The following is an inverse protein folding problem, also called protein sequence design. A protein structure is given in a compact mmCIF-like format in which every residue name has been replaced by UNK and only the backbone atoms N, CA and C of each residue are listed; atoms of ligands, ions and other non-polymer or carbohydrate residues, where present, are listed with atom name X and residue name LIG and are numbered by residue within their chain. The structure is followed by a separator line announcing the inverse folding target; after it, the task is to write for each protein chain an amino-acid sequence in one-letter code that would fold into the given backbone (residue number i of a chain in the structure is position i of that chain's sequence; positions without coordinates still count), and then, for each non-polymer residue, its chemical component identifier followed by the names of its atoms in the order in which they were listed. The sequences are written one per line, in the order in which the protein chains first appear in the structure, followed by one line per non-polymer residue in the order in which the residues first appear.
data_IF_299787716581
#
_entry.id   IF_299787716581
#
_cell.length_a   1.000
_cell.length_b   1.000
_cell.length_c   1.000
_cell.angle_alpha   90.00
_cell.angle_beta   90.00
_cell.angle_gamma   90.00
#
_symmetry.space_group_name_H-M   'P 1'
#
loop_
_entity.id
_entity.type
_entity.pdbx_description
1 polymer ?
#
# COMPACT_ATOMS: atom_id res chain seq x y z
N UNK A 1 -11.43 -55.70 -5.56
CA UNK A 1 -11.54 -54.17 -6.40
C UNK A 1 -11.19 -53.20 -4.76
N UNK A 2 -11.98 -53.11 -4.27
CA UNK A 2 -12.49 -52.83 -3.03
C UNK A 2 -11.35 -52.25 -2.23
N UNK A 3 -10.40 -53.17 -1.94
CA UNK A 3 -9.06 -53.00 -1.57
C UNK A 3 -7.64 -51.77 -1.71
N UNK A 4 -8.20 -52.34 -3.50
CA UNK A 4 -7.35 -51.34 -4.08
C UNK A 4 -7.65 -49.90 -3.98
N UNK A 5 -8.95 -49.76 -3.92
CA UNK A 5 -9.17 -48.46 -4.39
C UNK A 5 -9.36 -47.55 -2.57
N UNK A 6 -8.82 -48.49 -1.54
CA UNK A 6 -8.79 -47.60 -0.51
C UNK A 6 -7.14 -47.48 -0.04
N UNK A 7 -6.39 -48.38 -0.89
CA UNK A 7 -4.87 -47.95 -0.80
C UNK A 7 -4.92 -46.27 -1.87
N UNK A 8 -5.62 -46.39 -2.76
CA UNK A 8 -5.26 -44.86 -3.61
C UNK A 8 -5.70 -43.76 -2.94
N UNK A 9 -7.10 -43.91 -1.91
CA UNK A 9 -7.55 -42.62 -1.43
C UNK A 9 -6.23 -41.84 -0.01
N UNK A 10 -5.72 -43.51 0.47
CA UNK A 10 -4.74 -43.40 1.32
C UNK A 10 -3.30 -42.15 0.63
N UNK A 11 -3.25 -42.59 -0.29
CA UNK A 11 -1.89 -42.29 -1.09
C UNK A 11 -1.96 -40.72 -1.44
N UNK A 12 -3.79 -40.46 -1.67
CA UNK A 12 -3.81 -38.99 -1.70
C UNK A 12 -3.58 -37.89 -0.74
N UNK A 13 -3.76 -38.38 0.47
CA UNK A 13 -3.64 -38.16 1.46
C UNK A 13 -2.61 -37.26 1.84
N UNK A 14 -1.24 -38.24 1.51
CA UNK A 14 0.07 -37.66 1.82
C UNK A 14 0.59 -37.05 0.54
N UNK A 15 0.10 -36.78 -0.23
CA UNK A 15 0.78 -35.08 -1.05
C UNK A 15 0.71 -34.23 -0.44
N UNK A 16 1.57 -33.59 -0.24
CA UNK A 16 2.06 -32.07 0.20
C UNK A 16 1.40 -31.16 -1.05
N UNK A 17 0.33 -30.31 -0.82
CA UNK A 17 -0.80 -29.48 -1.41
C UNK A 17 0.42 -27.97 -1.27
N UNK A 18 1.23 -28.07 -1.97
CA UNK A 18 2.41 -26.88 -1.87
C UNK A 18 1.55 -26.03 -3.21
N UNK A 19 0.37 -25.73 -2.75
CA UNK A 19 -0.49 -24.22 -3.50
C UNK A 19 0.85 -23.21 -3.46
N UNK A 20 1.58 -23.28 -4.46
CA UNK A 20 2.34 -21.81 -4.37
C UNK A 20 1.35 -21.18 -5.58
N UNK A 21 0.46 -20.26 -4.67
CA UNK A 21 -0.45 -19.34 -5.37
C UNK A 21 1.01 -18.12 -5.58
N UNK A 22 1.59 -18.00 -6.75
CA UNK A 22 2.07 -16.41 -6.80
C UNK A 22 0.91 -15.57 -7.31
N UNK A 23 0.12 -15.35 -6.30
CA UNK A 23 -0.31 -14.11 -6.34
C UNK A 23 0.83 -12.96 -6.17
N UNK A 24 0.49 -12.26 -7.20
CA UNK A 24 1.32 -10.73 -7.08
C UNK A 24 1.07 -9.98 -6.77
N UNK A 25 0.32 -9.79 -5.35
CA UNK A 25 -0.36 -9.05 -4.23
C UNK A 25 0.58 -10.06 -2.76
N UNK A 26 0.67 -10.93 -2.65
CA UNK A 26 1.59 -11.82 -1.66
C UNK A 26 2.63 -11.11 -0.72
N UNK A 27 3.65 -10.85 -1.31
CA UNK A 27 4.76 -9.95 -1.46
C UNK A 27 4.68 -8.51 -1.02
N UNK A 28 4.15 -7.99 -1.27
CA UNK A 28 3.07 -6.21 -0.88
C UNK A 28 2.58 -6.62 0.22
N UNK A 29 1.62 -7.83 0.60
CA UNK A 29 0.96 -7.51 1.98
C UNK A 29 1.60 -8.20 2.92
N UNK A 30 2.51 -9.12 2.58
CA UNK A 30 3.76 -9.40 3.67
C UNK A 30 4.15 -8.60 4.30
N UNK A 31 5.17 -7.20 3.43
CA UNK A 31 6.14 -6.31 3.92
C UNK A 31 5.07 -5.35 4.18
N UNK A 32 3.84 -4.82 3.92
CA UNK A 32 2.66 -4.35 4.89
C UNK A 32 2.20 -4.79 6.00
N UNK A 33 1.98 -5.81 5.86
CA UNK A 33 1.77 -6.39 7.51
C UNK A 33 3.06 -6.31 8.42
N UNK A 34 4.51 -6.46 8.22
CA UNK A 34 5.35 -6.42 8.94
C UNK A 34 5.82 -5.47 9.17
N UNK A 35 5.63 -4.06 8.23
CA UNK A 35 5.12 -2.30 8.31
C UNK A 35 4.45 -2.27 9.44
N UNK A 36 3.47 -2.63 9.60
CA UNK A 36 2.13 -2.05 10.11
C UNK A 36 2.68 -2.70 11.55
N UNK A 37 3.12 -3.72 12.21
CA UNK A 37 3.63 -4.35 13.20
C UNK A 37 4.60 -3.68 13.61
N UNK A 38 5.77 -3.47 13.15
CA UNK A 38 6.64 -2.48 13.03
C UNK A 38 6.44 -1.07 13.91
N UNK A 39 5.35 -0.58 13.63
CA UNK A 39 4.49 1.06 13.89
C UNK A 39 3.66 0.58 15.22
N UNK A 40 3.11 -0.19 15.29
CA UNK A 40 2.44 -1.08 16.53
C UNK A 40 3.38 -1.04 17.34
N UNK A 41 4.20 -1.38 17.25
CA UNK A 41 5.67 -1.62 18.26
C UNK A 41 6.16 -0.58 18.66
N UNK A 42 6.72 0.25 17.29
CA UNK A 42 6.99 1.70 17.80
C UNK A 42 6.10 2.30 19.12
N UNK A 43 5.19 2.62 18.45
CA UNK A 43 3.76 3.32 19.31
C UNK A 43 3.65 2.95 20.49
N UNK A 44 3.65 1.52 20.75
CA UNK A 44 3.17 0.75 22.03
C UNK A 44 4.34 1.28 23.22
N UNK A 45 5.58 1.60 22.57
CA UNK A 45 6.50 1.90 23.53
C UNK A 45 6.74 3.54 24.58
N UNK A 46 5.03 3.90 24.19
CA UNK A 46 4.97 5.00 24.64
C UNK A 46 3.70 4.85 25.91
N UNK A 47 3.19 3.41 25.94
CA UNK A 47 2.70 3.40 26.80
C UNK A 47 2.63 3.28 28.14
N UNK A 48 3.82 2.46 28.61
CA UNK A 48 4.25 2.21 29.70
C UNK A 48 6.00 2.45 29.62
N UNK A 49 6.99 3.34 30.93
CA UNK A 49 8.31 2.98 31.42
C UNK A 49 8.79 0.94 31.31
N UNK A 50 9.60 1.08 30.25
CA UNK A 50 9.94 -0.63 29.90
C UNK A 50 11.79 -0.77 30.07
N UNK A 51 12.15 -1.91 30.33
CA UNK A 51 13.78 -2.17 30.49
C UNK A 51 14.40 -2.16 29.06
N UNK A 52 15.61 -1.92 29.03
CA UNK A 52 16.45 -1.82 27.36
C UNK A 52 15.55 -3.13 26.49
N UNK A 53 16.03 -4.27 27.48
CA UNK A 53 15.66 -5.30 26.75
C UNK A 53 14.58 -5.78 26.65
N UNK A 54 13.82 -5.43 27.20
CA UNK A 54 12.21 -5.64 26.82
C UNK A 54 11.58 -4.91 25.11
N UNK A 55 12.19 -3.22 25.35
CA UNK A 55 11.99 -2.56 24.03
C UNK A 55 13.14 -3.38 22.94
N UNK A 56 13.93 -3.89 22.99
CA UNK A 56 14.49 -4.63 22.04
C UNK A 56 13.83 -5.51 21.52
N UNK A 57 13.31 -6.48 22.45
CA UNK A 57 12.82 -7.83 22.52
C UNK A 57 11.33 -6.92 21.58
N UNK A 58 10.62 -6.34 22.22
CA UNK A 58 9.22 -5.45 20.97
C UNK A 58 9.76 -5.46 19.68
N UNK A 59 11.20 -4.57 19.42
CA UNK A 59 11.22 -4.37 18.38
C UNK A 59 11.83 -5.47 17.24
N UNK A 60 12.63 -6.06 17.27
CA UNK A 60 13.51 -7.10 16.96
C UNK A 60 12.99 -7.89 16.26
N UNK A 61 11.53 -8.45 15.80
CA UNK A 61 11.16 -8.80 14.84
C UNK A 61 10.56 -8.30 13.65
N UNK A 62 10.91 -6.33 13.80
CA UNK A 62 10.09 -6.00 12.55
C UNK A 62 11.37 -4.77 12.06
N UNK A 63 12.68 -4.78 13.16
CA UNK A 63 13.67 -3.67 12.93
C UNK A 63 15.01 -4.70 13.08
N UNK A 64 16.09 -4.50 12.07
CA UNK A 64 17.41 -4.78 12.41
C UNK A 64 18.28 -3.61 13.45
N UNK A 65 18.81 -4.68 13.95
CA UNK A 65 19.33 -4.05 15.52
C UNK A 65 20.26 -2.78 15.36
N UNK A 66 21.09 -2.58 13.69
CA UNK A 66 20.92 -1.54 13.56
C UNK A 66 20.06 -0.09 13.66
N UNK A 67 19.10 -0.35 12.86
CA UNK A 67 17.77 0.38 13.02
C UNK A 67 17.08 0.41 14.13
N UNK A 68 17.02 -0.27 14.94
CA UNK A 68 17.13 -0.28 16.59
C UNK A 68 17.86 0.98 17.28
N UNK A 69 19.46 0.39 16.95
CA UNK A 69 20.27 1.90 17.61
C UNK A 69 19.91 2.92 17.12
N UNK A 70 19.43 3.19 15.68
CA UNK A 70 19.20 4.86 15.74
C UNK A 70 17.86 5.38 15.96
N UNK A 71 16.70 4.48 16.21
CA UNK A 71 15.34 4.73 16.91
C UNK A 71 15.73 5.12 18.27
N UNK A 72 16.56 4.26 18.69
CA UNK A 72 17.16 4.64 20.23
C UNK A 72 18.13 5.69 20.61
N UNK A 73 18.68 6.22 19.65
CA UNK A 73 19.45 7.96 20.03
C UNK A 73 18.09 8.95 19.76
N UNK A 74 17.72 8.71 18.72
CA UNK A 74 16.81 10.06 18.57
C UNK A 74 15.17 9.89 19.66
N UNK A 75 14.82 8.42 19.79
CA UNK A 75 13.56 9.08 20.74
C UNK A 75 13.22 8.14 21.55
N UNK A 76 14.16 7.30 22.34
CA UNK A 76 14.02 6.48 23.83
C UNK A 76 14.84 7.71 24.66
N UNK A 77 13.68 8.06 26.02
CA UNK A 77 14.15 9.01 27.25
C UNK A 77 14.32 7.71 28.32
N UNK A 78 15.46 8.13 29.13
CA UNK A 78 15.57 7.51 30.29
C UNK A 78 14.15 8.06 31.49
N UNK A 79 13.94 7.25 32.24
CA UNK A 79 12.86 8.21 33.32
C UNK A 79 12.73 6.87 34.74
N UNK A 80 13.58 7.63 35.76
CA UNK A 80 13.48 6.54 36.80
C UNK A 80 14.02 5.21 36.71
N UNK A 81 15.69 4.88 35.51
CA UNK A 81 16.09 4.00 35.43
C UNK A 81 15.55 2.98 34.67
N UNK A 82 14.07 3.21 34.14
CA UNK A 82 13.42 2.89 32.96
C UNK A 82 13.61 3.34 31.44
N UNK A 83 12.86 3.10 30.45
CA UNK A 83 13.04 3.52 28.98
C UNK A 83 11.61 3.78 28.48
N UNK A 84 11.63 4.98 27.81
CA UNK A 84 9.72 5.58 27.41
C UNK A 84 10.30 6.00 26.07
N UNK A 85 9.32 6.17 24.99
CA UNK A 85 9.31 6.97 24.28
C UNK A 85 8.08 7.91 24.17
N UNK A 86 8.19 9.14 23.95
CA UNK A 86 7.23 10.41 24.27
C UNK A 86 6.55 10.50 22.45
N UNK A 87 5.01 10.82 22.72
CA UNK A 87 4.46 10.89 21.25
C UNK A 87 5.46 12.72 20.95
N UNK A 88 6.02 12.70 19.98
CA UNK A 88 6.36 14.22 19.04
C UNK A 88 5.69 14.56 18.04
N UNK A 89 5.64 15.72 17.35
CA UNK A 89 5.55 16.33 16.13
C UNK A 89 6.48 16.08 15.00
N UNK A 90 7.86 15.86 15.79
CA UNK A 90 9.12 14.86 15.06
C UNK A 90 9.73 13.77 15.63
N UNK A 91 9.11 12.52 15.25
CA UNK A 91 9.26 11.56 15.44
C UNK A 91 10.20 10.85 14.85
N UNK A 92 11.89 10.97 14.46
CA UNK A 92 12.63 10.10 13.84
C UNK A 92 12.85 8.80 13.52
N UNK A 93 13.03 8.61 12.73
CA UNK A 93 13.02 6.61 12.24
C UNK A 93 11.60 6.48 12.82
N UNK A 94 10.37 7.24 13.02
CA UNK A 94 9.29 6.21 13.35
C UNK A 94 8.98 5.47 11.71
N UNK A 95 8.32 4.83 11.61
CA UNK A 95 7.75 4.11 10.29
C UNK A 95 6.51 5.07 10.10
N UNK A 96 6.14 5.97 8.95
CA UNK A 96 4.98 7.11 8.59
C UNK A 96 3.51 6.12 9.23
N UNK A 97 2.50 7.01 9.40
CA UNK A 97 1.41 6.35 9.92
C UNK A 97 0.82 5.51 8.71
N UNK A 98 0.49 4.36 8.81
CA UNK A 98 -0.43 3.80 7.44
C UNK A 98 -1.68 3.96 6.64
N UNK A 99 -1.17 4.96 6.00
CA UNK A 99 -2.04 5.23 4.93
C UNK A 99 -1.26 4.94 3.46
N UNK A 100 0.09 4.47 3.90
CA UNK A 100 0.39 4.18 2.45
C UNK A 100 -0.66 3.50 1.04
N UNK A 101 -0.73 4.72 0.12
CA UNK A 101 -1.54 4.44 -0.72
C UNK A 101 -1.63 4.20 -2.10
N UNK A 102 -1.93 4.16 -2.65
CA UNK A 102 -2.05 3.68 -4.04
C UNK A 102 -0.81 4.11 -4.82
N UNK A 103 -0.12 5.30 -4.20
CA UNK A 103 0.76 5.56 -4.95
C UNK A 103 2.50 5.13 -4.21
N UNK A 104 2.36 4.63 -3.12
CA UNK A 104 2.96 3.87 -2.45
C UNK A 104 3.71 3.12 -3.13
N UNK A 105 4.61 2.70 -3.68
CA UNK A 105 5.88 1.90 -4.34
C UNK A 105 6.74 0.42 -3.72
N UNK A 106 6.22 -0.29 -3.90
CA UNK A 106 6.98 -1.45 -3.30
C UNK A 106 7.93 -2.26 -4.94
N UNK A 107 9.47 -2.70 -4.42
CA UNK A 107 9.64 -2.88 -5.30
C UNK A 107 10.86 -4.42 -4.89
N UNK A 108 10.63 -5.37 -5.06
CA UNK A 108 11.47 -6.59 -4.26
C UNK A 108 12.61 -7.18 -5.16
N UNK A 109 13.47 -7.32 -4.62
CA UNK A 109 14.77 -7.90 -4.84
C UNK A 109 15.36 -8.56 -3.60
N UNK A 110 14.82 -9.94 -4.27
CA UNK A 110 15.50 -11.34 -3.37
C UNK A 110 15.76 -10.77 -2.02
N UNK A 111 16.25 -10.72 -1.15
CA UNK A 111 16.13 -10.62 -0.14
C UNK A 111 16.09 -8.91 0.21
N UNK A 112 15.60 -8.18 -0.11
CA UNK A 112 15.39 -6.82 0.10
C UNK A 112 14.06 -6.18 -0.57
N UNK A 113 13.35 -5.47 0.05
CA UNK A 113 12.31 -4.92 -0.42
C UNK A 113 12.80 -3.02 -0.33
N UNK A 114 12.38 -2.44 -0.90
CA UNK A 114 12.16 -1.23 -1.06
C UNK A 114 10.62 -0.73 -1.58
N UNK A 115 10.42 0.61 -0.46
CA UNK A 115 8.83 0.62 -0.27
C UNK A 115 9.02 2.50 -0.17
N UNK A 116 8.25 2.76 -0.81
CA UNK A 116 8.98 4.35 -1.41
C UNK A 116 8.04 5.17 -2.14
N UNK A 117 8.13 6.06 -1.49
CA UNK A 117 6.93 7.22 -2.80
C UNK A 117 7.82 8.40 -2.64
N UNK A 118 7.61 9.06 -4.29
CA UNK A 118 7.94 10.11 -4.74
C UNK A 118 6.99 11.83 -3.97
N UNK A 119 7.65 12.53 -3.10
CA UNK A 119 7.07 13.53 -2.63
C UNK A 119 6.97 15.09 -3.85
N UNK A 120 5.78 15.54 -4.35
CA UNK A 120 6.40 16.70 -5.44
C UNK A 120 6.96 17.83 -4.37
N UNK A 121 7.74 19.00 -4.99
CA UNK A 121 8.06 20.27 -4.64
C UNK A 121 6.74 20.98 -3.42
N UNK A 122 6.93 21.14 -2.50
CA UNK A 122 5.97 22.54 -1.86
C UNK A 122 6.61 23.40 -1.51
N UNK A 123 6.04 24.81 -1.63
CA UNK A 123 6.56 25.65 -1.13
C UNK A 123 5.47 26.21 -0.38
N UNK A 124 4.56 25.66 -0.55
CA UNK A 124 3.53 25.80 0.39
C UNK A 124 3.55 25.84 2.08
N UNK A 125 3.54 27.23 2.67
CA UNK A 125 3.36 27.17 4.92
C UNK A 125 4.39 27.60 5.04
N UNK A 126 4.78 27.31 6.07
CA UNK A 126 6.09 28.08 6.34
C UNK A 126 6.98 27.29 6.54
N UNK A 127 6.89 26.17 6.15
CA UNK A 127 8.20 25.25 5.56
C UNK A 127 8.14 24.47 4.22
N UNK A 128 8.58 24.94 3.28
CA UNK A 128 8.97 24.17 1.35
C UNK A 128 9.91 22.83 2.17
N UNK A 129 9.98 22.38 0.85
CA UNK A 129 10.65 21.20 0.30
C UNK A 129 10.75 21.25 -0.85
N UNK A 130 12.59 20.78 -1.57
CA UNK A 130 12.56 20.33 -2.98
C UNK A 130 11.97 18.86 -2.88
N UNK A 131 11.52 18.26 -4.95
CA UNK A 131 10.87 17.45 -4.70
C UNK A 131 11.80 16.44 -4.34
N UNK A 132 11.43 15.37 -3.76
CA UNK A 132 12.43 13.99 -3.43
C UNK A 132 11.60 12.63 -3.23
N UNK A 133 12.04 12.00 -3.21
CA UNK A 133 12.36 10.27 -2.39
C UNK A 133 11.89 10.04 -1.20
N UNK A 134 11.27 9.44 -0.57
CA UNK A 134 11.26 9.08 0.51
C UNK A 134 10.56 7.62 0.90
N UNK A 135 11.45 6.67 1.76
CA UNK A 135 11.20 5.42 1.76
C UNK A 135 11.86 4.14 2.91
N UNK A 136 12.06 3.07 2.97
CA UNK A 136 11.77 2.28 3.87
C UNK A 136 12.66 0.77 2.97
N UNK A 137 14.00 0.90 3.29
CA UNK A 137 14.62 -0.68 3.24
C UNK A 137 14.54 -1.67 4.00
N UNK A 138 14.30 -2.68 3.76
CA UNK A 138 13.44 -4.01 4.24
C UNK A 138 14.51 -4.89 3.57
N UNK A 139 15.13 -5.71 4.90
CA UNK A 139 16.25 -6.96 4.26
C UNK A 139 15.07 -8.19 5.07
N UNK A 140 15.09 -8.94 4.33
CA UNK A 140 14.68 -10.54 4.98
C UNK A 140 15.34 -11.28 5.56
N UNK A 141 15.61 -11.05 7.46
CA UNK A 141 16.44 -11.98 7.74
C UNK A 141 15.51 -12.98 8.77
N UNK A 142 16.02 -14.66 8.71
CA UNK A 142 15.25 -15.73 9.17
C UNK A 142 13.65 -15.97 9.02
N UNK A 143 13.59 -15.68 7.92
CA UNK A 143 12.34 -15.37 6.90
C UNK A 143 11.43 -14.16 7.12
N UNK A 144 11.64 -13.28 8.19
CA UNK A 144 11.07 -11.78 8.52
C UNK A 144 11.64 -10.71 7.62
N UNK A 145 10.53 -10.10 7.32
CA UNK A 145 11.11 -8.38 6.56
C UNK A 145 10.80 -7.81 7.48
N UNK A 146 12.28 -7.10 7.77
CA UNK A 146 12.71 -6.16 8.61
C UNK A 146 13.41 -4.56 8.29
N UNK A 147 12.83 -3.59 8.61
CA UNK A 147 13.25 -2.18 8.47
C UNK A 147 14.68 -1.99 8.78
N UNK A 148 15.71 -1.89 7.68
CA UNK A 148 17.09 -1.52 7.43
C UNK A 148 17.74 -0.24 7.52
N UNK A 149 16.56 0.53 7.12
CA UNK A 149 17.30 1.57 6.38
C UNK A 149 15.94 2.62 6.35
N UNK A 150 15.67 3.71 6.84
CA UNK A 150 15.62 4.75 6.09
C UNK A 150 15.60 5.54 5.02
N UNK A 151 15.30 6.22 4.07
CA UNK A 151 15.84 6.51 2.53
C UNK A 151 15.17 7.79 2.26
N UNK A 152 16.57 8.67 2.19
CA UNK A 152 15.83 10.03 1.78
C UNK A 152 16.71 10.32 0.32
N UNK A 153 16.26 10.62 -0.87
CA UNK A 153 16.83 10.33 -2.07
C UNK A 153 17.60 9.36 -2.16
N UNK A 154 17.27 8.26 -1.73
CA UNK A 154 18.62 7.31 -1.80
C UNK A 154 17.83 5.68 -2.40
N UNK A 155 16.71 5.81 -2.89
CA UNK A 155 16.35 4.72 -3.86
C UNK A 155 16.95 4.28 -4.91
N UNK A 156 17.97 3.43 -5.29
CA UNK A 156 18.64 2.75 -6.24
C UNK A 156 18.13 3.53 -7.70
N UNK A 157 18.76 3.84 -8.96
CA UNK A 157 17.83 4.40 -9.95
C UNK A 157 17.27 2.89 -10.23
N UNK A 158 17.73 1.69 -10.83
CA UNK A 158 17.47 -0.01 -10.85
C UNK A 158 16.24 0.25 -10.38
N UNK A 159 15.89 0.36 -9.21
CA UNK A 159 14.69 0.30 -8.50
C UNK A 159 13.43 1.31 -9.34
N UNK A 160 13.49 2.25 -9.05
CA UNK A 160 13.05 2.98 -9.65
C UNK A 160 12.52 3.04 -11.20
N UNK A 161 13.50 2.64 -12.24
CA UNK A 161 13.16 2.16 -13.22
C UNK A 161 12.15 0.42 -13.15
N UNK A 162 12.43 -0.16 -12.43
CA UNK A 162 11.84 -1.49 -11.97
C UNK A 162 10.22 -0.62 -11.86
N UNK A 163 10.12 0.04 -10.66
CA UNK A 163 8.91 0.53 -10.76
C UNK A 163 7.76 0.85 -11.32
N UNK A 164 8.89 1.85 -12.34
CA UNK A 164 8.07 2.58 -13.32
C UNK A 164 7.61 1.80 -14.58
N UNK A 165 8.36 0.18 -15.02
CA UNK A 165 7.90 -0.87 -15.74
C UNK A 165 6.64 -0.94 -15.19
N UNK A 166 6.68 -1.92 -14.05
CA UNK A 166 5.73 -2.20 -13.23
C UNK A 166 4.40 -1.45 -13.18
N UNK A 167 4.03 -0.05 -12.60
CA UNK A 167 2.97 0.87 -13.65
C UNK A 167 2.68 0.66 -14.65
N UNK A 168 3.42 1.17 -15.55
CA UNK A 168 3.27 0.72 -17.05
C UNK A 168 2.31 -0.56 -17.61
N UNK A 169 2.91 -1.53 -16.75
CA UNK A 169 2.32 -2.79 -17.06
C UNK A 169 0.93 -3.12 -16.49
N UNK A 170 0.82 -2.82 -14.83
CA UNK A 170 0.00 -2.71 -14.41
C UNK A 170 -1.60 -1.84 -15.29
N UNK A 171 -0.95 -0.79 -16.23
CA UNK A 171 -1.95 0.17 -16.45
C UNK A 171 -2.58 -0.57 -17.95
N UNK A 172 -1.21 -1.07 -18.93
CA UNK A 172 -1.74 -1.73 -20.18
C UNK A 172 -2.28 -3.19 -19.82
N UNK A 173 -2.20 -4.17 -18.89
CA UNK A 173 -3.16 -5.09 -18.12
C UNK A 173 -4.41 -4.26 -18.06
N UNK A 174 -5.04 -3.37 -17.11
CA UNK A 174 -6.37 -2.40 -16.68
C UNK A 174 -7.15 -2.02 -18.30
N UNK A 175 -6.31 -1.23 -19.15
CA UNK A 175 -6.60 -0.93 -20.13
C UNK A 175 -6.92 -2.39 -21.33
N UNK A 176 -6.35 -3.22 -21.43
CA UNK A 176 -6.66 -4.32 -21.96
C UNK A 176 -7.89 -5.23 -21.62
N UNK A 177 -8.25 -5.31 -19.95
CA UNK A 177 -9.31 -5.88 -19.59
C UNK A 177 -10.59 -4.64 -20.06
N UNK A 178 -10.56 -3.34 -19.97
CA UNK A 178 -11.62 -2.68 -20.26
C UNK A 178 -11.86 -2.45 -21.86
N UNK A 179 -10.79 -3.22 -22.38
CA UNK A 179 -11.12 -2.94 -24.07
C UNK A 179 -11.47 -4.85 -24.31
N UNK A 180 -11.98 -6.04 -23.23
CA UNK A 180 -12.47 -7.22 -23.62
C UNK A 180 -13.37 -7.41 -22.95
N UNK A 181 -14.06 -6.48 -22.56
CA UNK A 181 -15.73 -6.77 -21.91
C UNK A 181 -16.63 -7.29 -22.54
N UNK A 182 -17.01 -8.20 -23.05
CA UNK A 182 -18.23 -8.78 -23.03
C UNK A 182 -19.66 -8.12 -22.68
N UNK A 183 -20.74 -7.95 -23.46
CA UNK A 183 -21.66 -7.29 -23.34
C UNK A 183 -22.37 -8.43 -22.43
N UNK A 184 -22.53 -7.23 -21.16
CA UNK A 184 -23.21 -8.11 -19.79
C UNK A 184 -24.24 -7.20 -19.48
N UNK A 185 -25.39 -6.83 -19.89
CA UNK A 185 -26.48 -6.17 -19.36
C UNK A 185 -26.32 -5.86 -17.96
N UNK A 186 -25.86 -4.83 -17.69
CA UNK A 186 -26.13 -4.11 -15.86
C UNK A 186 -26.86 -3.34 -16.69
N UNK A 187 -27.84 -3.17 -15.70
CA UNK A 187 -29.00 -1.99 -15.67
C UNK A 187 -28.30 -0.54 -15.16
N UNK A 188 -28.57 0.24 -16.21
CA UNK A 188 -28.08 1.35 -15.43
C UNK A 188 -28.57 2.25 -14.18
N UNK A 189 -29.38 1.04 -13.78
CA UNK A 189 -29.24 2.16 -11.68
C UNK A 189 -28.36 1.44 -11.27
N UNK A 190 -27.07 0.51 -11.28
CA UNK A 190 -26.13 -0.36 -10.94
C UNK A 190 -25.16 0.79 -11.40
N UNK A 191 -24.72 1.25 -12.54
CA UNK A 191 -23.67 1.74 -13.10
C UNK A 191 -23.72 3.37 -12.44
N UNK A 192 -25.28 4.04 -12.23
CA UNK A 192 -25.57 5.36 -11.74
C UNK A 192 -25.33 5.61 -10.13
N UNK A 193 -25.19 4.25 -9.32
CA UNK A 193 -25.15 4.02 -7.59
C UNK A 193 -23.68 3.99 -7.66
N UNK A 194 -22.90 3.04 -8.84
CA UNK A 194 -21.15 2.94 -8.61
C UNK A 194 -20.52 4.28 -9.29
N UNK A 195 -21.52 5.07 -9.65
CA UNK A 195 -20.69 6.32 -9.92
C UNK A 195 -21.16 7.56 -8.77
N UNK A 196 -22.18 7.46 -8.18
CA UNK A 196 -22.19 8.03 -7.52
C UNK A 196 -21.66 7.94 -5.69
N UNK A 197 -21.18 6.30 -5.91
CA UNK A 197 -20.46 6.11 -4.58
C UNK A 197 -19.22 6.27 -4.77
N UNK A 198 -18.77 6.53 -6.39
CA UNK A 198 -17.12 6.74 -6.53
C UNK A 198 -17.13 8.46 -6.19
N UNK A 199 -18.12 9.18 -6.51
CA UNK A 199 -18.14 10.83 -6.56
C UNK A 199 -18.14 10.83 -4.66
N UNK A 200 -18.76 10.28 -3.91
CA UNK A 200 -18.49 10.65 -2.36
C UNK A 200 -17.65 10.11 -1.33
N UNK A 201 -16.94 9.24 -2.14
CA UNK A 201 -15.67 8.80 -1.82
C UNK A 201 -14.74 9.86 -1.79
N UNK A 202 -14.22 10.12 -3.22
CA UNK A 202 -12.97 11.03 -3.51
C UNK A 202 -13.45 11.72 -4.53
N UNK A 203 -13.80 13.05 -4.41
CA UNK A 203 -14.56 13.41 -5.44
C UNK A 203 -13.60 14.63 -6.50
N UNK A 204 -12.26 15.12 -5.98
CA UNK A 204 -11.32 15.46 -6.95
C UNK A 204 -10.81 14.26 -8.19
N UNK A 205 -10.59 12.98 -7.36
CA UNK A 205 -10.45 12.00 -8.10
C UNK A 205 -11.07 11.46 -9.68
N UNK A 206 -12.29 11.95 -9.08
CA UNK A 206 -13.64 11.64 -10.23
C UNK A 206 -13.74 12.88 -11.31
N UNK A 207 -13.30 14.06 -10.83
CA UNK A 207 -13.09 15.54 -11.39
C UNK A 207 -12.08 15.31 -12.47
N UNK A 208 -10.63 14.62 -12.14
CA UNK A 208 -9.65 14.20 -13.28
C UNK A 208 -10.27 13.24 -14.43
N UNK A 209 -10.38 12.19 -13.76
CA UNK A 209 -11.08 11.34 -14.92
C UNK A 209 -12.62 12.03 -15.50
N UNK A 210 -13.20 12.89 -15.38
CA UNK A 210 -14.42 13.32 -15.91
C UNK A 210 -14.01 14.52 -16.92
N UNK A 211 -12.86 15.07 -16.15
CA UNK A 211 -11.84 15.99 -17.41
C UNK A 211 -11.20 15.32 -18.75
N UNK A 212 -10.87 13.85 -18.64
CA UNK A 212 -9.74 13.02 -19.27
C UNK A 212 -11.23 12.61 -20.26
N UNK A 213 -12.35 12.36 -19.60
CA UNK A 213 -13.97 12.00 -20.35
C UNK A 213 -14.22 13.01 -21.75
N UNK A 214 -14.24 14.02 -21.24
CA UNK A 214 -14.93 15.28 -22.12
C UNK A 214 -13.81 15.50 -23.21
N UNK A 215 -12.27 15.70 -22.77
CA UNK A 215 -11.23 15.48 -22.99
C UNK A 215 -11.01 14.69 -24.59
N UNK A 216 -11.38 13.52 -24.49
CA UNK A 216 -12.15 12.40 -25.42
C UNK A 216 -13.15 12.88 -26.69
N UNK A 217 -13.17 12.96 -27.81
CA UNK A 217 -13.64 13.96 -28.81
C UNK A 217 -14.94 13.12 -29.45
N UNK A 218 -15.53 12.65 -28.44
CA UNK A 218 -17.25 11.30 -28.74
C UNK A 218 -18.19 12.64 -27.77
N UNK A 219 -18.89 13.09 -28.95
CA UNK A 219 -19.64 14.35 -29.12
C UNK A 219 -21.10 13.51 -28.32
N UNK A 220 -21.24 12.16 -28.47
CA UNK A 220 -22.41 11.47 -28.82
C UNK A 220 -22.76 10.80 -26.93
N UNK A 221 -21.75 10.78 -26.28
CA UNK A 221 -21.74 10.38 -24.59
C UNK A 221 -22.62 11.80 -23.98
N UNK A 222 -22.40 13.16 -24.44
CA UNK A 222 -22.81 13.99 -23.40
C UNK A 222 -24.14 14.17 -23.80
N UNK A 223 -24.81 13.64 -25.19
CA UNK A 223 -26.04 14.24 -25.59
C UNK A 223 -26.98 13.21 -24.58
N UNK A 224 -26.71 11.52 -24.29
CA UNK A 224 -27.66 11.03 -23.47
C UNK A 224 -27.30 11.42 -22.35
N UNK A 225 -26.15 12.16 -21.82
CA UNK A 225 -26.06 12.28 -20.28
C UNK A 225 -27.05 13.54 -19.84
N UNK A 226 -27.22 14.94 -21.26
CA UNK A 226 -27.62 15.86 -20.96
C UNK A 226 -29.82 15.33 -21.10
N UNK A 227 -30.18 14.36 -22.13
CA UNK A 227 -31.29 14.14 -21.81
C UNK A 227 -31.40 13.19 -20.81
N UNK A 228 -30.83 12.67 -20.03
CA UNK A 228 -31.38 11.43 -19.00
C UNK A 228 -31.30 13.11 -17.54
N UNK A 229 -31.05 14.03 -17.51
CA UNK A 229 -30.81 15.37 -16.59
C UNK A 229 -32.30 15.65 -16.81
N UNK A 230 -33.10 15.55 -17.88
CA UNK A 230 -34.27 16.75 -18.79
C UNK A 230 -35.71 16.20 -17.90
N UNK A 231 -35.56 15.02 -18.20
CA UNK A 231 -36.65 14.38 -17.62
C UNK A 231 -37.23 14.01 -16.38
N UNK A 232 -36.56 14.42 -15.41
CA UNK A 232 -37.00 14.88 -13.72
C UNK A 232 -37.52 16.38 -13.20
N UNK A 233 -37.10 17.20 -14.45
CA UNK A 233 -37.98 18.71 -14.52
C UNK A 233 -39.42 18.67 -14.99
N UNK A 234 -39.48 17.31 -15.26
CA UNK A 234 -42.09 17.56 -16.16
C UNK A 234 -42.69 17.34 -15.08
N UNK A 235 -42.43 16.53 -13.94
CA UNK A 235 -43.33 15.81 -12.91
C UNK A 235 -43.24 16.64 -11.58
N UNK A 236 -43.30 18.13 -11.67
CA UNK A 236 -43.30 18.66 -10.70
C UNK A 236 -44.46 20.24 -11.12
N UNK A 237 -45.94 20.03 -11.61
CA UNK A 237 -46.70 21.24 -11.29
C UNK A 237 -48.29 20.36 -11.56
#
# INVERSE_FOLDING_TARGET
MKKAIMLICAFIMFLPIHSKAETANSGRDEIFAALRGGFDAQVSLSEEPRTKQEIKEILNPFFTDDYIGLFWEENVVEENGKYVTYGSDFAQYYIPFYNFSESTEVVQEGNKAYVFEFFPESTEGPVGYDSHYEGLLLTKEDGNWKVSRYLYNQIPESVLNKSAKQVKTKKAAALKNLSSGEESELSGEAEAASLQFQMGMNPISSLFQYAAFLGSNDAGALENLLNSGSEQLALEN
#
